data_IF_944139490343
#
_entry.id   IF_944139490343
#
_cell.length_a   1.000
_cell.length_b   1.000
_cell.length_c   1.000
_cell.angle_alpha   90.00
_cell.angle_beta   90.00
_cell.angle_gamma   90.00
#
_symmetry.space_group_name_H-M   'P 1'
#
loop_
_entity.id
_entity.type
_entity.pdbx_description
1 polymer ?
#
# COMPACT_ATOMS: atom_id res chain seq x y z
N UNK A 1 -21.83 -10.23 5.07
CA UNK A 1 -23.11 -9.65 3.94
C UNK A 1 -23.56 -10.60 2.68
N UNK A 2 -24.91 -10.74 2.79
CA UNK A 2 -25.62 -11.67 1.91
C UNK A 2 -26.55 -10.53 0.97
N UNK A 3 -26.22 -10.93 -0.60
CA UNK A 3 -27.45 -10.32 -1.45
C UNK A 3 -28.07 -11.39 -2.00
N UNK A 4 -29.46 -11.31 -1.62
CA UNK A 4 -30.38 -12.16 -2.80
C UNK A 4 -30.42 -12.00 -4.39
N UNK A 5 -30.09 -10.59 -4.89
CA UNK A 5 -29.89 -10.67 -6.06
C UNK A 5 -28.74 -9.62 -6.50
N UNK A 6 -28.37 -9.59 -7.77
CA UNK A 6 -27.55 -8.33 -8.49
C UNK A 6 -28.40 -7.33 -8.14
N UNK A 7 -30.07 -7.32 -8.24
CA UNK A 7 -30.33 -5.94 -8.20
C UNK A 7 -30.69 -5.71 -6.29
N UNK A 8 -30.41 -6.58 -5.40
CA UNK A 8 -30.13 -5.49 -4.86
C UNK A 8 -29.37 -5.29 -4.01
N UNK A 9 -27.81 -5.62 -4.61
CA UNK A 9 -26.70 -5.52 -4.58
C UNK A 9 -26.37 -4.01 -4.88
N UNK A 10 -26.86 -3.99 -6.39
CA UNK A 10 -26.81 -2.72 -6.69
C UNK A 10 -27.35 -1.32 -6.47
N UNK A 11 -28.41 -2.01 -5.70
CA UNK A 11 -29.46 -0.96 -4.96
C UNK A 11 -28.72 -0.76 -3.75
N UNK A 12 -27.94 -1.51 -2.97
CA UNK A 12 -26.95 -1.29 -1.74
C UNK A 12 -26.00 -0.27 -2.02
N UNK A 13 -24.98 -0.41 -3.14
CA UNK A 13 -24.48 0.22 -3.57
C UNK A 13 -24.63 1.88 -3.83
N UNK A 14 -25.68 2.16 -4.78
CA UNK A 14 -26.25 3.18 -5.22
C UNK A 14 -26.65 4.03 -3.67
N UNK A 15 -26.93 3.44 -2.87
CA UNK A 15 -27.79 4.09 -1.46
C UNK A 15 -26.90 4.01 -0.19
N UNK A 16 -25.88 3.51 -0.54
CA UNK A 16 -24.79 3.52 1.15
C UNK A 16 -23.79 3.96 0.81
N UNK A 17 -23.22 3.33 -0.63
CA UNK A 17 -21.98 3.36 -0.69
C UNK A 17 -21.52 4.71 -1.67
N UNK A 18 -20.06 5.29 -1.55
CA UNK A 18 -19.34 6.05 -2.56
C UNK A 18 -17.94 5.29 -2.94
N UNK A 19 -18.08 5.79 -4.35
CA UNK A 19 -17.25 4.68 -5.00
C UNK A 19 -15.31 5.53 -4.30
N UNK A 20 -14.66 4.17 -4.58
CA UNK A 20 -13.06 5.21 -4.21
C UNK A 20 -12.25 4.74 -5.15
N UNK A 21 -12.32 3.23 -6.05
CA UNK A 21 -11.22 2.83 -7.04
C UNK A 21 -11.90 1.78 -7.88
N UNK A 22 -11.58 1.19 -8.43
CA UNK A 22 -11.01 0.21 -9.23
C UNK A 22 -10.29 -0.98 -9.35
N UNK A 23 -9.27 -1.31 -9.48
CA UNK A 23 -8.82 -2.73 -10.15
C UNK A 23 -9.15 -3.59 -10.41
N UNK A 24 -7.40 -4.47 -11.26
CA UNK A 24 -7.67 -5.22 -12.41
C UNK A 24 -8.79 -6.75 -11.58
N UNK A 25 -9.70 -6.57 -10.28
CA UNK A 25 -9.83 -8.01 -9.48
C UNK A 25 -11.50 -7.21 -9.10
N UNK A 26 -11.63 -6.10 -8.91
CA UNK A 26 -12.93 -5.54 -8.30
C UNK A 26 -12.87 -3.89 -8.10
N UNK A 27 -14.56 -3.65 -7.66
CA UNK A 27 -14.80 -2.10 -7.82
C UNK A 27 -14.62 -2.15 -6.28
N UNK A 28 -13.86 -1.08 -5.55
CA UNK A 28 -14.06 -0.76 -4.02
C UNK A 28 -15.01 0.73 -3.69
N UNK A 29 -15.31 0.54 -2.87
CA UNK A 29 -16.49 1.27 -2.19
C UNK A 29 -16.22 1.71 -0.99
N UNK A 30 -16.47 3.24 -0.32
CA UNK A 30 -16.85 3.08 1.11
C UNK A 30 -18.15 2.77 1.57
N UNK A 31 -18.67 1.99 2.59
CA UNK A 31 -20.20 2.36 2.75
C UNK A 31 -20.33 2.80 4.05
N UNK A 32 -21.27 3.97 3.83
CA UNK A 32 -21.50 4.94 4.84
C UNK A 32 -21.96 3.88 6.01
N UNK A 33 -23.04 3.42 6.05
CA UNK A 33 -23.36 2.52 7.28
C UNK A 33 -22.64 2.25 8.33
N UNK A 34 -21.14 1.16 7.66
CA UNK A 34 -20.59 0.39 8.89
C UNK A 34 -19.69 1.36 8.88
N UNK A 35 -19.49 2.30 8.37
CA UNK A 35 -17.98 2.82 7.96
C UNK A 35 -16.28 2.04 7.42
N UNK A 36 -17.11 1.44 6.71
CA UNK A 36 -16.31 0.02 6.43
C UNK A 36 -15.35 0.43 4.29
N UNK A 37 -14.56 -0.26 4.03
CA UNK A 37 -14.66 -0.11 2.90
C UNK A 37 -15.23 -1.65 2.28
N UNK A 38 -15.89 -1.74 1.55
CA UNK A 38 -16.44 -2.87 0.58
C UNK A 38 -15.76 -2.89 -0.66
N UNK A 39 -14.98 -4.28 -0.99
CA UNK A 39 -14.56 -4.58 -2.35
C UNK A 39 -15.34 -5.82 -2.92
N UNK A 40 -16.24 -5.53 -4.09
CA UNK A 40 -16.97 -6.24 -4.96
C UNK A 40 -15.78 -6.72 -6.25
N UNK A 41 -15.85 -8.30 -6.28
CA UNK A 41 -14.97 -8.90 -7.29
C UNK A 41 -16.12 -8.57 -8.59
N UNK A 42 -15.69 -7.86 -9.89
CA UNK A 42 -16.38 -8.03 -11.12
C UNK A 42 -16.93 -9.16 -11.50
N UNK A 43 -15.87 -10.02 -11.75
CA UNK A 43 -15.64 -11.38 -12.43
C UNK A 43 -17.32 -12.58 -11.74
N UNK A 44 -17.14 -12.17 -10.42
CA UNK A 44 -17.85 -12.69 -9.36
C UNK A 44 -19.24 -12.67 -9.90
N UNK A 45 -19.36 -11.89 -10.36
CA UNK A 45 -20.60 -11.31 -10.86
C UNK A 45 -21.72 -11.70 -11.78
N UNK A 46 -20.70 -12.21 -12.99
CA UNK A 46 -21.10 -12.74 -14.28
C UNK A 46 -20.85 -14.60 -13.89
N UNK A 47 -22.14 -14.87 -13.90
CA UNK A 47 -22.24 -16.84 -14.32
C UNK A 47 -20.90 -17.57 -14.63
N UNK A 48 -21.21 -17.18 -15.78
CA UNK A 48 -19.67 -17.69 -16.95
C UNK A 48 -18.44 -17.30 -16.61
N UNK A 49 -18.19 -16.27 -15.90
CA UNK A 49 -16.73 -15.97 -15.46
C UNK A 49 -16.95 -16.45 -13.46
N UNK A 50 -17.75 -16.80 -13.17
CA UNK A 50 -17.42 -16.90 -11.90
C UNK A 50 -16.88 -18.97 -11.63
N UNK A 51 -17.20 -19.30 -12.48
CA UNK A 51 -16.59 -20.77 -12.65
C UNK A 51 -15.18 -20.54 -12.35
N UNK A 52 -14.22 -19.82 -13.46
CA UNK A 52 -12.59 -19.52 -13.32
C UNK A 52 -12.15 -18.70 -12.37
N UNK A 53 -13.12 -18.21 -11.11
CA UNK A 53 -12.91 -17.02 -10.39
C UNK A 53 -12.46 -17.53 -9.03
N UNK A 54 -11.13 -17.66 -9.14
CA UNK A 54 -10.14 -17.74 -7.77
C UNK A 54 -10.70 -18.03 -5.98
N UNK A 55 -11.27 -16.61 -6.02
CA UNK A 55 -11.90 -16.37 -4.95
C UNK A 55 -12.63 -17.73 -4.55
N UNK A 56 -13.08 -18.03 -4.68
CA UNK A 56 -14.27 -19.16 -4.51
C UNK A 56 -14.37 -19.95 -2.93
N UNK A 57 -13.39 -19.98 -2.25
CA UNK A 57 -12.67 -20.64 -1.06
C UNK A 57 -11.76 -19.70 0.22
N UNK A 58 -11.36 -18.70 -0.17
CA UNK A 58 -10.60 -18.06 0.19
C UNK A 58 -11.14 -18.22 1.66
N UNK A 59 -10.44 -18.71 2.63
CA UNK A 59 -10.37 -18.77 4.10
C UNK A 59 -9.62 -17.27 4.90
N UNK A 60 -10.69 -16.35 4.85
CA UNK A 60 -9.90 -15.06 5.19
C UNK A 60 -9.93 -15.06 6.80
N UNK A 61 -10.50 -16.01 7.24
CA UNK A 61 -10.35 -16.35 9.27
C UNK A 61 -8.88 -16.63 9.46
N UNK A 62 -8.52 -16.75 8.50
CA UNK A 62 -6.71 -16.88 8.92
C UNK A 62 -5.52 -15.67 9.16
N UNK A 63 -6.40 -14.80 8.59
CA UNK A 63 -5.97 -12.92 8.92
C UNK A 63 -6.70 -12.80 10.23
N UNK A 64 -7.54 -13.52 10.80
CA UNK A 64 -7.98 -12.63 12.08
C UNK A 64 -6.94 -13.08 13.43
N UNK A 65 -5.94 -14.00 12.82
CA UNK A 65 -4.97 -14.88 13.98
C UNK A 65 -3.71 -13.28 13.94
N UNK A 66 -3.37 -12.61 12.92
CA UNK A 66 -2.65 -11.47 12.72
C UNK A 66 -3.09 -10.03 13.30
N UNK A 67 -3.80 -9.89 14.04
CA UNK A 67 -3.52 -8.88 14.70
C UNK A 67 -2.75 -7.88 14.81
N UNK A 68 -3.18 -6.63 13.66
CA UNK A 68 -2.33 -5.69 13.37
C UNK A 68 -3.20 -4.38 12.89
N UNK A 69 -2.23 -3.34 13.12
CA UNK A 69 -3.18 -1.81 12.73
C UNK A 69 -2.79 -1.43 11.09
N UNK A 70 -1.94 -1.84 10.48
CA UNK A 70 -0.96 -1.32 9.30
C UNK A 70 -1.80 -2.26 8.02
N UNK A 71 -1.71 -3.59 7.93
CA UNK A 71 -2.13 -4.52 7.35
C UNK A 71 -3.87 -4.39 7.38
N UNK A 72 -5.04 -3.91 6.11
CA UNK A 72 -6.17 -3.99 6.27
C UNK A 72 -6.63 -5.21 6.08
N UNK A 73 -6.74 -5.93 6.47
CA UNK A 73 -7.07 -7.56 5.96
C UNK A 73 -8.19 -7.78 6.11
N UNK A 74 -8.95 -8.40 4.87
CA UNK A 74 -10.48 -8.34 4.99
C UNK A 74 -11.42 -9.45 6.39
N UNK A 75 -11.89 -8.62 6.65
CA UNK A 75 -12.92 -8.78 7.83
C UNK A 75 -14.49 -9.73 7.77
N UNK A 76 -15.21 -9.64 6.72
CA UNK A 76 -16.26 -10.21 6.71
C UNK A 76 -16.35 -10.65 4.86
N UNK A 77 -17.00 -11.33 4.83
CA UNK A 77 -17.03 -12.10 3.49
C UNK A 77 -18.15 -11.77 2.76
N UNK A 78 -18.51 -11.42 1.53
CA UNK A 78 -19.64 -10.70 0.86
C UNK A 78 -20.67 -11.59 -0.10
N UNK A 79 -21.40 -11.67 0.66
CA UNK A 79 -21.92 -13.21 -0.68
C UNK A 79 -23.32 -12.78 -1.85
N UNK A 80 -23.53 -12.81 -2.88
CA UNK A 80 -24.41 -13.04 -3.70
C UNK A 80 -25.09 -14.43 -3.57
N UNK A 81 -26.52 -14.67 -3.07
CA UNK A 81 -26.86 -16.10 -2.53
C UNK A 81 -25.78 -17.01 -1.92
N UNK A 82 -25.07 -17.83 -2.53
CA UNK A 82 -24.16 -18.70 -2.08
C UNK A 82 -22.50 -18.67 -2.78
N UNK A 83 -22.43 -17.65 -3.27
CA UNK A 83 -21.10 -17.21 -4.21
C UNK A 83 -20.53 -16.13 -3.14
N UNK A 84 -19.43 -16.36 -3.08
CA UNK A 84 -18.37 -15.07 -2.53
C UNK A 84 -17.99 -14.02 -3.53
N UNK A 85 -18.78 -12.92 -3.32
CA UNK A 85 -18.57 -11.58 -4.43
C UNK A 85 -17.22 -10.59 -4.07
N UNK A 86 -17.42 -10.61 -2.94
CA UNK A 86 -16.10 -9.95 -2.42
C UNK A 86 -15.99 -9.81 -0.81
N UNK A 87 -15.62 -8.55 -0.26
CA UNK A 87 -15.47 -8.67 0.93
C UNK A 87 -15.48 -7.25 2.02
N UNK A 88 -15.29 -7.16 3.17
CA UNK A 88 -15.21 -5.58 3.95
C UNK A 88 -14.05 -5.81 4.59
N UNK A 89 -13.13 -4.40 4.25
CA UNK A 89 -12.15 -4.05 4.98
C UNK A 89 -12.23 -2.80 5.90
N UNK A 90 -11.46 -2.32 6.71
CA UNK A 90 -11.12 -1.46 7.54
C UNK A 90 -10.70 0.18 6.72
N UNK A 91 -11.19 1.21 7.17
CA UNK A 91 -11.44 2.07 6.14
C UNK A 91 -9.69 2.62 6.48
N UNK A 92 -8.62 2.91 5.70
CA UNK A 92 -7.65 3.77 5.55
C UNK A 92 -8.13 4.71 5.85
N UNK A 93 -6.77 5.57 6.59
CA UNK A 93 -7.00 7.32 6.54
C UNK A 93 -5.32 7.96 5.89
N UNK A 94 -5.67 8.68 5.15
CA UNK A 94 -4.35 9.11 4.05
C UNK A 94 -4.67 9.19 2.44
N UNK A 95 -3.78 9.18 1.91
CA UNK A 95 -3.47 8.93 0.13
C UNK A 95 -2.94 7.71 0.12
N UNK A 96 -3.17 6.92 -0.91
CA UNK A 96 -2.38 6.13 -1.65
C UNK A 96 -0.66 7.09 -2.06
N UNK A 97 0.11 6.29 -2.05
CA UNK A 97 1.63 6.79 -1.96
C UNK A 97 1.88 7.03 -3.81
N UNK A 98 1.39 6.40 -4.42
CA UNK A 98 1.37 6.04 -6.23
C UNK A 98 0.62 7.89 -6.64
N UNK A 99 -0.64 8.30 -5.69
CA UNK A 99 -1.27 9.42 -5.58
C UNK A 99 -0.65 10.89 -5.01
N UNK A 100 0.43 10.29 -4.44
CA UNK A 100 0.83 11.36 -3.69
C UNK A 100 2.17 12.12 -3.86
N UNK A 101 1.93 13.44 -3.88
CA UNK A 101 3.43 13.84 -4.99
C UNK A 101 4.82 13.75 -3.53
N UNK A 102 5.32 12.96 -4.12
CA UNK A 102 6.83 12.48 -3.09
C UNK A 102 7.65 13.83 -2.41
N UNK A 103 7.65 15.07 -3.84
CA UNK A 103 8.08 16.01 -3.11
C UNK A 103 7.67 16.73 -2.02
N UNK A 104 6.08 16.20 -1.80
CA UNK A 104 5.67 17.18 -0.30
C UNK A 104 5.69 16.08 1.08
N UNK A 105 6.44 15.01 1.03
CA UNK A 105 6.99 14.65 1.84
C UNK A 105 8.09 14.63 2.62
N UNK A 106 7.39 14.98 4.12
CA UNK A 106 8.62 15.23 5.28
C UNK A 106 9.21 13.38 5.55
N UNK A 107 10.33 13.48 5.68
CA UNK A 107 11.25 12.54 5.88
C UNK A 107 11.05 12.04 6.94
N UNK A 108 11.24 12.63 8.06
CA UNK A 108 11.12 12.36 9.52
C UNK A 108 10.09 11.44 9.90
N UNK A 109 8.40 11.76 9.40
CA UNK A 109 7.22 11.40 9.32
C UNK A 109 7.23 10.24 8.75
N UNK A 110 7.57 10.40 7.32
CA UNK A 110 7.77 9.01 7.06
C UNK A 110 8.48 7.52 7.32
N UNK A 111 9.28 8.11 8.03
CA UNK A 111 10.57 7.31 8.98
C UNK A 111 10.40 6.72 9.81
N UNK A 112 9.09 7.83 11.01
CA UNK A 112 8.05 7.45 11.33
C UNK A 112 7.44 6.00 11.46
N UNK A 113 6.65 6.66 10.24
CA UNK A 113 5.51 6.25 9.93
C UNK A 113 5.82 4.20 10.07
N UNK A 114 6.90 3.98 8.84
CA UNK A 114 7.58 2.86 8.74
C UNK A 114 8.41 1.84 9.86
N UNK A 115 8.73 2.99 11.42
CA UNK A 115 9.40 2.63 12.31
C UNK A 115 8.04 1.94 12.60
N UNK A 116 7.07 2.31 13.35
CA UNK A 116 5.77 1.74 13.91
C UNK A 116 5.26 0.68 12.83
N UNK A 117 5.60 0.64 11.14
CA UNK A 117 4.85 -0.58 10.98
C UNK A 117 6.01 -1.93 10.74
N UNK A 118 7.21 -1.57 11.39
CA UNK A 118 7.80 -2.69 11.66
C UNK A 118 7.17 -3.77 12.93
N UNK A 119 6.34 -3.06 13.86
CA UNK A 119 6.11 -4.45 15.08
C UNK A 119 4.49 -5.45 14.05
N UNK A 120 3.92 -4.73 13.23
CA UNK A 120 3.18 -5.41 12.56
C UNK A 120 3.57 -6.04 11.40
N UNK A 121 4.38 -6.10 10.76
CA UNK A 121 5.55 -6.60 9.73
C UNK A 121 6.28 -8.14 10.58
N UNK A 122 6.48 -7.85 11.76
CA UNK A 122 6.69 -8.89 12.97
C UNK A 122 5.48 -9.87 13.10
N UNK A 123 4.51 -9.49 13.30
CA UNK A 123 3.16 -9.81 13.91
C UNK A 123 2.59 -10.57 12.33
N UNK A 124 2.26 -10.04 11.71
CA UNK A 124 1.83 -10.57 10.02
C UNK A 124 2.89 -12.45 10.11
N UNK A 125 4.57 -11.84 10.03
CA UNK A 125 5.55 -12.99 9.20
C UNK A 125 5.16 -14.26 10.66
N UNK A 126 5.05 -14.05 11.68
CA UNK A 126 4.84 -14.83 13.12
C UNK A 126 3.53 -15.46 12.69
N UNK A 127 2.72 -15.10 12.02
CA UNK A 127 1.09 -15.51 11.17
C UNK A 127 1.43 -16.65 9.38
N UNK A 128 2.74 -16.30 9.43
CA UNK A 128 2.70 -17.19 8.12
C UNK A 128 2.84 -16.38 7.34
N UNK A 129 2.29 -14.93 6.92
CA UNK A 129 1.61 -13.63 5.91
C UNK A 129 2.61 -13.48 5.42
N UNK A 130 2.88 -13.65 3.77
CA UNK A 130 3.98 -13.05 3.42
C UNK A 130 2.89 -11.82 2.20
N UNK A 131 3.37 -11.01 2.12
CA UNK A 131 2.83 -9.51 1.69
C UNK A 131 3.44 -9.90 0.05
N UNK A 132 2.24 -9.52 -0.84
CA UNK A 132 2.40 -9.17 -2.50
C UNK A 132 2.14 -7.33 -2.94
N UNK A 133 2.86 -7.11 -3.67
CA UNK A 133 1.90 -5.65 -4.26
C UNK A 133 1.47 -4.61 -3.37
N UNK A 134 3.03 -4.19 -2.83
CA UNK A 134 2.72 -2.94 -2.06
C UNK A 134 3.17 -1.58 -2.53
N UNK A 135 3.45 -1.83 -3.66
CA UNK A 135 3.97 0.17 -4.49
C UNK A 135 2.67 0.64 -4.54
N UNK A 136 1.51 -0.33 -5.11
CA UNK A 136 0.66 0.50 -5.57
C UNK A 136 -0.33 0.49 -4.05
N UNK A 137 -0.42 -0.39 -3.21
CA UNK A 137 -1.32 -0.85 -1.86
C UNK A 137 -0.92 0.02 -0.82
N UNK A 138 0.22 0.85 -0.90
CA UNK A 138 0.00 1.38 0.45
C UNK A 138 -0.35 2.86 0.51
N UNK A 139 -0.81 3.60 1.54
CA UNK A 139 -1.30 4.31 2.04
C UNK A 139 -0.43 4.79 2.55
N UNK A 140 -0.16 6.36 2.83
CA UNK A 140 0.36 7.30 3.78
C UNK A 140 -0.62 8.26 4.22
N UNK A 141 -0.44 8.05 5.91
CA UNK A 141 -1.02 9.25 6.69
C UNK A 141 -0.29 9.79 7.29
N UNK A 142 0.06 11.38 6.88
CA UNK A 142 0.94 11.96 7.87
C UNK A 142 0.77 12.39 8.92
N UNK A 143 -0.55 12.83 9.19
CA UNK A 143 -0.78 13.55 10.52
C UNK A 143 -0.76 12.27 11.65
N UNK A 144 -0.91 10.94 11.25
CA UNK A 144 -1.05 9.98 12.35
C UNK A 144 0.90 9.37 12.12
N UNK A 145 1.77 9.84 11.75
CA UNK A 145 2.74 8.92 10.96
C UNK A 145 2.83 7.60 11.12
N UNK A 146 1.46 7.36 9.54
CA UNK A 146 1.09 6.32 9.88
C UNK A 146 0.95 5.86 8.10
N UNK A 147 1.47 3.89 7.98
CA UNK A 147 1.47 3.75 7.04
C UNK A 147 0.18 2.81 7.43
N UNK A 148 -0.58 2.34 6.07
CA UNK A 148 -2.01 1.27 5.81
C UNK A 148 -1.60 0.61 4.34
N UNK A 149 -1.60 -0.72 4.52
CA UNK A 149 -1.94 -1.63 3.25
C UNK A 149 -2.98 -1.97 3.41
N UNK A 150 -3.45 -2.00 1.96
CA UNK A 150 -5.04 -2.09 1.55
C UNK A 150 -4.77 -3.53 0.27
N UNK A 151 -5.65 -4.35 0.16
CA UNK A 151 -5.65 -4.64 -0.79
C UNK A 151 -5.14 -6.20 -0.98
N UNK A 152 -5.49 -6.82 0.63
CA UNK A 152 -4.46 -7.89 1.63
C UNK A 152 -5.04 -9.34 1.17
N UNK A 153 -5.83 -9.21 0.29
CA UNK A 153 -6.72 -10.37 -0.70
C UNK A 153 -6.12 -11.53 -0.98
N UNK A 154 -4.99 -10.82 -1.51
CA UNK A 154 -3.76 -12.31 -2.61
C UNK A 154 -2.81 -12.21 -1.84
N UNK A 155 -2.79 -12.02 -0.23
CA UNK A 155 -1.23 -12.20 0.48
C UNK A 155 -1.97 -14.02 0.48
N UNK A 156 -0.61 -14.40 0.71
CA UNK A 156 -0.36 -15.87 0.47
C UNK A 156 0.28 -16.20 2.27
N UNK A 157 -0.26 -17.62 2.60
CA UNK A 157 0.42 -18.12 3.67
C UNK A 157 1.45 -19.03 3.66
N UNK A 158 2.87 -18.93 4.18
CA UNK A 158 4.17 -19.39 3.67
C UNK A 158 4.46 -19.86 5.14
N UNK A 159 5.05 -21.25 4.78
CA UNK A 159 5.83 -22.16 6.04
C UNK A 159 7.50 -21.73 5.80
N UNK A 160 7.85 -20.94 5.54
CA UNK A 160 9.25 -20.28 5.61
C UNK A 160 9.49 -19.72 7.28
N UNK A 161 10.21 -20.16 7.99
CA UNK A 161 10.82 -19.28 8.97
C UNK A 161 10.15 -17.84 8.87
N UNK A 162 9.77 -17.75 10.33
CA UNK A 162 9.32 -16.51 10.85
C UNK A 162 10.32 -14.99 10.62
N UNK A 163 11.47 -15.75 10.66
CA UNK A 163 12.70 -14.41 10.55
C UNK A 163 12.91 -14.54 9.43
N UNK A 164 13.15 -15.45 8.37
CA UNK A 164 13.32 -15.03 6.95
C UNK A 164 11.67 -14.58 6.11
N UNK A 165 10.58 -15.18 6.76
CA UNK A 165 8.97 -14.33 6.39
C UNK A 165 9.01 -12.81 6.78
N UNK A 166 9.60 -12.16 8.04
CA UNK A 166 10.07 -11.23 8.52
C UNK A 166 11.03 -10.17 7.44
N UNK A 167 12.11 -10.86 7.51
CA UNK A 167 12.64 -9.88 6.57
C UNK A 167 12.47 -9.77 4.96
N UNK A 168 11.65 -10.60 4.41
CA UNK A 168 11.26 -10.43 3.20
C UNK A 168 10.27 -9.65 3.18
N UNK A 169 9.22 -9.65 4.32
CA UNK A 169 8.13 -9.01 4.39
C UNK A 169 8.72 -7.35 4.53
N UNK A 170 9.91 -7.48 5.27
CA UNK A 170 10.46 -5.94 5.62
C UNK A 170 11.16 -5.60 4.31
N UNK A 171 11.92 -5.94 4.17
CA UNK A 171 12.64 -5.49 2.80
C UNK A 171 11.71 -4.97 1.35
N UNK A 172 10.10 -5.70 1.10
CA UNK A 172 9.12 -5.71 0.31
C UNK A 172 8.62 -4.44 0.41
N UNK A 173 8.13 -4.03 1.58
CA UNK A 173 7.88 -2.20 2.39
C UNK A 173 8.72 -1.45 1.91
N UNK A 174 9.96 -1.81 2.74
CA UNK A 174 10.94 -0.81 2.15
C UNK A 174 10.98 -0.46 1.22
N UNK A 175 11.67 -1.41 0.12
CA UNK A 175 11.52 -1.15 -1.62
C UNK A 175 10.65 -0.44 -2.30
N UNK A 176 9.05 -0.59 -1.74
CA UNK A 176 8.08 0.30 -2.18
C UNK A 176 8.38 1.47 -1.71
N UNK A 177 8.66 1.70 -0.64
CA UNK A 177 8.94 3.30 -0.05
C UNK A 177 10.13 4.06 -0.79
N UNK A 178 11.42 3.08 -1.24
CA UNK A 178 12.47 3.77 -1.69
C UNK A 178 12.52 4.05 -3.33
N UNK A 179 11.25 3.41 -3.85
CA UNK A 179 10.72 3.29 -5.59
C UNK A 179 10.05 4.69 -5.36
N UNK A 180 8.95 4.91 -4.19
CA UNK A 180 8.42 5.91 -4.06
C UNK A 180 9.27 7.46 -4.13
N UNK A 181 9.88 6.94 -3.54
CA UNK A 181 10.76 8.26 -3.13
C UNK A 181 11.95 8.35 -4.08
N UNK A 182 12.36 7.85 -5.48
CA UNK A 182 13.50 8.53 -5.91
C UNK A 182 12.72 7.84 -7.15
N UNK A 183 12.24 6.64 -7.89
CA UNK A 183 11.72 6.73 -9.17
C UNK A 183 10.97 7.86 -9.82
N UNK A 184 11.68 8.65 -10.99
CA UNK A 184 11.10 9.16 -11.80
C UNK A 184 11.51 10.76 -11.09
N UNK A 185 12.00 11.06 -10.25
CA UNK A 185 12.69 12.58 -9.76
C UNK A 185 14.06 12.56 -9.38
N UNK A 186 14.75 11.33 -8.54
CA UNK A 186 16.00 11.57 -8.09
C UNK A 186 16.54 10.30 -8.57
N UNK A 187 16.54 9.71 -9.83
CA UNK A 187 17.16 8.33 -10.70
C UNK A 187 18.65 8.95 -10.69
N UNK A 188 18.58 10.21 -11.14
CA UNK A 188 20.18 10.74 -11.45
C UNK A 188 21.08 10.95 -10.22
N UNK A 189 20.62 11.67 -9.25
CA UNK A 189 21.56 11.29 -7.61
C UNK A 189 21.65 10.44 -7.17
N UNK A 190 20.75 9.07 -7.34
CA UNK A 190 20.83 7.92 -6.89
C UNK A 190 21.99 6.69 -7.24
N UNK A 191 21.96 6.95 -8.99
CA UNK A 191 22.81 6.25 -10.12
C UNK A 191 23.91 7.09 -9.93
N UNK A 192 24.48 8.08 -9.42
CA UNK A 192 25.58 9.17 -9.61
C UNK A 192 26.52 8.31 -8.45
N UNK A 193 26.08 8.22 -7.24
CA UNK A 193 26.86 7.53 -6.50
C UNK A 193 26.47 6.32 -6.09
N UNK A 194 27.53 5.30 -5.94
CA UNK A 194 27.82 3.91 -6.07
C UNK A 194 26.78 3.48 -4.83
N UNK A 195 27.34 4.15 -3.67
CA UNK A 195 27.30 3.56 -2.36
C UNK A 195 25.48 4.01 -2.11
N UNK A 196 25.05 4.95 -2.40
CA UNK A 196 23.86 4.98 -2.17
C UNK A 196 22.40 4.30 -2.75
N UNK A 197 23.52 3.54 -4.33
CA UNK A 197 22.97 2.92 -5.84
C UNK A 197 22.88 1.59 -4.61
N UNK A 198 23.88 1.20 -4.49
CA UNK A 198 23.65 -0.20 -3.43
C UNK A 198 22.71 -0.27 -2.51
N UNK A 199 22.45 0.66 -1.23
CA UNK A 199 21.74 0.88 -0.70
C UNK A 199 20.13 1.11 -1.52
N UNK A 200 19.93 1.58 -2.45
CA UNK A 200 18.87 1.44 -2.75
C UNK A 200 18.05 0.38 -3.66
N UNK A 201 19.13 -0.54 -4.00
CA UNK A 201 18.79 -1.73 -4.42
C UNK A 201 19.01 -2.99 -3.66
N UNK A 202 19.35 -3.07 -2.70
CA UNK A 202 19.96 -4.22 -1.46
C UNK A 202 19.87 -3.68 -0.22
N UNK A 203 20.04 -2.03 0.14
CA UNK A 203 19.89 -1.88 1.69
C UNK A 203 18.45 -1.88 2.33
N UNK A 204 18.62 -1.85 3.72
CA UNK A 204 17.29 -1.47 4.33
C UNK A 204 16.63 -0.24 4.52
N UNK A 205 15.59 -0.25 4.31
CA UNK A 205 14.99 1.41 4.51
C UNK A 205 15.52 2.39 4.91
N UNK A 206 15.98 2.27 6.51
CA UNK A 206 16.06 3.46 6.90
C UNK A 206 17.75 4.04 6.78
N UNK A 207 18.55 2.92 6.50
CA UNK A 207 19.94 3.06 6.44
C UNK A 207 20.18 4.24 5.02
N UNK A 208 19.18 3.40 4.15
CA UNK A 208 18.68 4.61 2.31
C UNK A 208 18.56 5.55 3.02
N UNK A 209 17.35 6.06 3.69
CA UNK A 209 16.65 7.19 3.70
C UNK A 209 17.41 7.58 4.43
N UNK A 210 18.51 7.66 5.37
CA UNK A 210 19.11 8.26 5.97
C UNK A 210 20.30 9.03 5.23
N UNK A 211 21.04 7.97 4.37
CA UNK A 211 22.20 8.77 3.61
C UNK A 211 21.70 9.14 2.08
N UNK A 212 20.42 8.79 1.74
CA UNK A 212 19.77 9.97 0.98
C UNK A 212 19.31 11.63 1.11
N UNK A 213 19.01 11.02 2.34
CA UNK A 213 18.58 12.82 3.31
C UNK A 213 19.98 13.71 2.88
N UNK A 214 20.95 12.72 3.81
CA UNK A 214 22.23 13.32 3.80
C UNK A 214 22.97 13.74 2.51
N UNK A 215 23.18 12.83 1.25
CA UNK A 215 23.63 13.18 0.53
C UNK A 215 22.54 14.47 -0.23
N UNK A 216 21.57 14.50 -0.18
CA UNK A 216 20.57 15.65 -1.01
C UNK A 216 20.97 16.63 -0.06
N UNK A 217 21.37 16.46 1.26
CA UNK A 217 21.46 18.26 1.79
C UNK A 217 22.89 18.57 1.74
N UNK A 218 23.96 17.56 1.70
CA UNK A 218 25.11 18.16 0.79
C UNK A 218 24.78 18.88 -0.39
N UNK A 219 24.68 18.46 -1.32
CA UNK A 219 24.15 19.11 -2.71
C UNK A 219 23.57 20.43 -2.63
N UNK A 220 22.41 20.30 -2.00
CA UNK A 220 21.53 21.26 -1.77
C UNK A 220 22.39 22.61 -0.30
N UNK A 221 23.72 22.40 -0.17
CA UNK A 221 23.75 22.88 1.48
C UNK A 221 23.06 23.38 2.11
N UNK A 222 22.18 22.44 2.39
CA UNK A 222 20.77 22.84 3.46
C UNK A 222 20.22 21.42 3.65
N UNK A 223 19.67 21.56 5.42
CA UNK A 223 18.84 20.56 5.70
C UNK A 223 17.99 20.08 4.77
N UNK A 224 17.81 18.90 4.40
CA UNK A 224 16.72 18.36 3.45
C UNK A 224 15.41 17.91 4.77
N UNK A 225 14.63 18.57 5.12
CA UNK A 225 13.27 17.70 5.41
C UNK A 225 12.05 17.16 4.75
N UNK A 226 11.84 17.93 3.75
CA UNK A 226 11.06 17.49 2.51
C UNK A 226 11.88 17.04 1.27
N UNK A 227 11.42 16.46 0.12
CA UNK A 227 12.20 16.05 -1.22
C UNK A 227 11.88 17.73 -1.79
N UNK A 228 10.92 18.59 -1.60
CA UNK A 228 11.03 19.71 -2.17
C UNK A 228 12.33 20.79 -1.56
N UNK A 229 12.95 20.23 -0.66
CA UNK A 229 13.99 21.45 -0.20
C UNK A 229 15.40 20.95 -1.09
N UNK A 230 14.83 19.81 -2.14
CA UNK A 230 16.15 19.14 -2.83
C UNK A 230 15.71 19.50 -4.18
N UNK A 231 14.75 20.19 -4.45
CA UNK A 231 14.28 19.85 -5.78
C UNK A 231 14.95 20.69 -6.70
N UNK A 232 16.24 21.52 -6.88
CA UNK A 232 17.08 21.07 -7.64
C UNK A 232 18.28 20.05 -8.11
N UNK A 233 17.59 19.15 -7.45
CA UNK A 233 18.30 17.75 -7.68
C UNK A 233 17.47 17.23 -8.38
N UNK A 234 16.13 16.95 -8.99
CA UNK A 234 15.11 16.73 -9.46
C UNK A 234 15.14 16.61 -11.05
N UNK A 235 15.75 14.89 -11.61
CA UNK A 235 15.87 14.82 -13.28
C UNK A 235 15.45 15.64 -14.13
N UNK A 236 16.26 16.10 -15.07
CA UNK A 236 16.01 16.63 -16.19
C UNK A 236 14.53 16.87 -16.99
N UNK A 237 14.26 15.28 -17.30
CA UNK A 237 13.47 14.59 -17.91
C UNK A 237 12.02 14.90 -16.97
N UNK A 238 11.86 14.98 -16.03
CA UNK A 238 10.82 14.96 -14.85
C UNK A 238 10.49 16.43 -14.45
N UNK A 239 11.56 17.15 -14.62
CA UNK A 239 11.25 18.72 -14.50
C UNK A 239 9.81 19.22 -15.09
N UNK A 240 9.83 19.13 -15.78
CA UNK A 240 7.87 19.21 -16.97
C UNK A 240 6.58 19.13 -15.52
N UNK A 241 6.72 17.70 -15.16
CA UNK A 241 6.54 16.91 -13.78
C UNK A 241 6.06 17.78 -12.91
N UNK A 242 7.35 18.06 -12.38
CA UNK A 242 7.35 18.87 -11.12
C UNK A 242 6.74 19.89 -11.05
N UNK A 243 6.40 20.64 -12.28
CA UNK A 243 6.28 22.36 -12.19
C UNK A 243 4.84 22.08 -12.00
N UNK A 244 4.05 20.91 -12.75
CA UNK A 244 2.82 20.19 -12.43
C UNK A 244 2.33 20.20 -10.48
N UNK A 245 3.06 19.38 -10.33
CA UNK A 245 3.38 18.83 -8.99
C UNK A 245 3.33 19.69 -7.38
N UNK A 246 3.54 21.05 -8.08
CA UNK A 246 3.80 22.12 -7.11
C UNK A 246 2.79 23.27 -6.91
N UNK A 247 1.89 23.29 -8.23
CA UNK A 247 0.55 24.13 -8.47
C UNK A 247 -0.69 22.97 -7.98
#
# INVERSE_FOLDING_TARGET
MIFKSVRELNHHIKSNCVFISFGSKGTTYYEKTSNKVIKIFDMALNDSDYEYFEYKEIDFSRFKSAKNSTYLFPIDVIYLKDRVIGYSSELAKGSSLYRTNPLSINLDSLRSAFIKTLLDVKTISNNGILTDDLPYNTIYYPKGKKLYIVDTDDYSFSEMDSSLLYASNNRQIGNSLKMFLVDGYFDDVVSSNKYLYDLYKNGDFLTFLREYRKILSEIVSREVITLKDASGCVDKENRGNYVRLLK
#
